data_IF_387423502853
#
_entry.id   IF_387423502853
#
_cell.length_a   1.000
_cell.length_b   1.000
_cell.length_c   1.000
_cell.angle_alpha   90.00
_cell.angle_beta   90.00
_cell.angle_gamma   90.00
#
_symmetry.space_group_name_H-M   'P 1'
#
loop_
_entity.id
_entity.type
_entity.pdbx_description
1 polymer ?
#
# COMPACT_ATOMS: atom_id res chain seq x y z
N UNK A 1 25.90 -2.16 -0.90
CA UNK A 1 24.97 -2.77 -0.78
C UNK A 1 23.93 -3.15 -1.48
N UNK A 2 23.63 -4.18 -2.26
CA UNK A 2 22.66 -4.50 -3.64
C UNK A 2 21.34 -3.51 -2.60
N UNK A 3 20.27 -3.28 -3.49
CA UNK A 3 18.93 -2.96 -3.41
C UNK A 3 17.70 -3.81 -2.99
N UNK A 4 18.23 -5.26 -4.04
CA UNK A 4 17.78 -5.75 -3.77
C UNK A 4 18.27 -7.44 -3.83
N UNK A 5 18.06 -8.51 -2.98
CA UNK A 5 18.62 -9.65 -2.49
C UNK A 5 17.74 -10.81 -2.62
N UNK A 6 18.36 -11.86 -3.55
CA UNK A 6 17.63 -12.56 -3.91
C UNK A 6 17.00 -13.61 -2.27
N UNK A 7 15.94 -13.69 -2.10
CA UNK A 7 15.21 -14.72 -1.15
C UNK A 7 14.86 -15.90 -1.24
N UNK A 8 14.94 -17.35 -0.42
CA UNK A 8 14.16 -18.22 -0.35
C UNK A 8 12.68 -18.16 0.33
N UNK A 9 12.61 -16.66 0.87
CA UNK A 9 10.97 -16.69 1.22
C UNK A 9 9.63 -16.56 0.25
N UNK A 10 8.70 -17.21 0.71
CA UNK A 10 7.38 -17.27 0.24
C UNK A 10 6.46 -17.52 0.92
N UNK A 11 5.39 -16.59 0.69
CA UNK A 11 3.76 -16.18 1.50
C UNK A 11 3.05 -16.50 0.67
N UNK A 12 1.64 -16.53 0.87
CA UNK A 12 0.08 -16.54 0.57
C UNK A 12 -0.69 -15.89 0.97
N UNK A 13 -1.18 -15.11 -0.14
CA UNK A 13 -2.13 -13.75 -0.12
C UNK A 13 -3.44 -14.67 0.68
N UNK A 14 -3.95 -14.23 1.91
CA UNK A 14 -4.93 -14.75 2.45
C UNK A 14 -6.50 -13.59 2.32
N UNK A 15 -5.94 -12.90 1.96
CA UNK A 15 -6.88 -11.33 2.03
C UNK A 15 -6.44 -10.38 0.68
N UNK A 16 -7.52 -10.15 -0.08
CA UNK A 16 -6.65 -9.01 -0.96
C UNK A 16 -8.10 -8.04 -1.31
N UNK A 17 -7.79 -6.74 -1.18
CA UNK A 17 -8.74 -5.47 -1.94
C UNK A 17 -8.24 -4.40 -2.34
N UNK A 18 -8.94 -3.41 -2.74
CA UNK A 18 -8.82 -1.98 -2.96
C UNK A 18 -9.51 -0.72 -2.43
N UNK A 19 -8.86 0.39 -2.04
CA UNK A 19 -9.51 1.11 -1.64
C UNK A 19 -10.44 2.32 -2.75
N UNK A 20 -11.77 2.40 -3.22
CA UNK A 20 -11.95 3.01 -4.68
C UNK A 20 -11.93 4.26 -4.28
N UNK A 21 -11.96 4.83 -2.71
CA UNK A 21 -12.23 6.03 -3.07
C UNK A 21 -11.29 6.78 -1.42
N UNK A 22 -10.07 6.91 -1.53
CA UNK A 22 -9.74 7.66 0.30
C UNK A 22 -10.20 8.45 0.64
N UNK A 23 -10.86 9.12 -0.05
CA UNK A 23 -11.68 10.80 0.67
C UNK A 23 -12.94 10.51 1.22
N UNK A 24 -13.76 9.15 1.11
CA UNK A 24 -14.81 8.71 1.49
C UNK A 24 -14.32 7.91 2.77
N UNK A 25 -13.91 6.72 2.08
CA UNK A 25 -13.45 5.82 2.94
C UNK A 25 -12.24 5.11 3.20
N UNK A 26 -11.34 4.98 4.22
CA UNK A 26 -9.82 4.18 4.12
C UNK A 26 -10.34 2.55 4.19
N UNK A 27 -11.16 1.96 4.62
CA UNK A 27 -11.56 0.27 4.09
C UNK A 27 -11.14 0.11 2.98
N UNK A 28 -10.69 -0.68 2.90
CA UNK A 28 -10.79 -1.41 1.45
C UNK A 28 -11.33 -2.67 1.40
N UNK A 29 -12.27 -2.79 0.09
CA UNK A 29 -13.11 -3.81 -0.24
C UNK A 29 -12.76 -4.94 -0.75
N UNK A 30 -13.08 -6.05 -0.44
CA UNK A 30 -12.52 -7.52 -0.82
C UNK A 30 -12.09 -7.55 -2.44
N UNK A 31 -11.87 -7.94 -2.59
CA UNK A 31 -11.61 -8.62 -3.77
C UNK A 31 -10.86 -9.67 -4.71
N UNK A 32 -11.91 -10.54 -5.61
CA UNK A 32 -10.67 -11.94 -5.52
C UNK A 32 -9.60 -12.07 -6.60
N UNK A 33 -9.52 -10.51 -7.31
CA UNK A 33 -8.14 -10.15 -8.23
C UNK A 33 -7.81 -9.06 -8.22
N UNK A 34 -6.26 -8.86 -8.50
CA UNK A 34 -6.10 -6.94 -9.13
C UNK A 34 -5.75 -7.25 -10.28
N UNK A 35 -5.70 -6.32 -10.91
CA UNK A 35 -4.80 -5.85 -12.42
C UNK A 35 -3.50 -4.89 -11.57
N UNK A 36 -2.57 -5.16 -11.85
CA UNK A 36 -1.44 -4.71 -11.21
C UNK A 36 -0.91 -3.98 -12.38
N UNK A 37 -0.78 -2.72 -12.21
CA UNK A 37 0.32 -1.60 -12.97
C UNK A 37 2.03 -0.99 -12.87
N UNK A 38 2.60 -0.49 -13.45
CA UNK A 38 3.38 0.20 -12.94
C UNK A 38 2.87 1.36 -11.76
N UNK A 39 1.42 1.40 -12.11
CA UNK A 39 1.06 2.92 -11.42
C UNK A 39 -0.01 2.40 -10.19
N UNK A 40 0.46 1.25 -9.93
CA UNK A 40 -0.53 0.54 -8.86
C UNK A 40 -1.89 -0.12 -9.43
N UNK A 41 -2.22 -0.95 -8.51
CA UNK A 41 -4.33 -1.44 -8.98
C UNK A 41 -4.76 -0.55 -9.67
N UNK A 42 -5.32 -1.37 -11.24
CA UNK A 42 -6.30 -0.57 -11.29
C UNK A 42 -7.57 -0.39 -10.52
N UNK A 43 -8.23 0.55 -10.26
CA UNK A 43 -9.18 1.18 -9.65
C UNK A 43 -9.15 1.68 -7.93
N UNK A 44 -7.43 1.19 -7.89
CA UNK A 44 -7.11 1.47 -6.24
C UNK A 44 -6.94 3.50 -6.26
N UNK A 45 -7.35 4.01 -5.18
CA UNK A 45 -7.51 5.53 -5.09
C UNK A 45 -5.45 6.12 -4.44
N UNK A 46 -5.12 5.28 -4.48
CA UNK A 46 -3.29 5.20 -4.21
C UNK A 46 -2.47 5.01 -5.51
N UNK A 47 -3.57 4.73 -6.73
CA UNK A 47 -2.98 4.46 -7.99
C UNK A 47 -2.65 5.61 -8.43
N UNK A 48 -1.65 5.57 -9.58
CA UNK A 48 -0.80 6.74 -9.96
C UNK A 48 0.73 7.12 -9.94
N UNK A 49 1.47 7.10 -11.23
CA UNK A 49 2.80 7.37 -11.32
C UNK A 49 3.31 8.49 -10.49
N UNK A 50 2.65 9.43 -9.87
CA UNK A 50 2.80 10.20 -8.88
C UNK A 50 1.29 10.23 -8.10
N UNK A 51 2.10 11.44 -6.52
CA UNK A 51 1.15 11.40 -6.07
C UNK A 51 1.63 13.10 -5.59
N UNK A 52 0.90 13.74 -4.47
CA UNK A 52 0.86 14.93 -3.68
C UNK A 52 1.96 14.34 -2.63
N UNK A 53 3.03 14.98 -2.33
CA UNK A 53 3.51 15.11 -1.43
C UNK A 53 3.11 15.06 0.07
N UNK A 54 2.53 14.38 1.24
CA UNK A 54 2.65 14.11 2.97
C UNK A 54 3.06 14.42 3.59
N UNK A 55 2.16 14.18 5.15
CA UNK A 55 3.28 14.45 5.83
C UNK A 55 4.46 13.03 6.22
N UNK A 56 4.25 12.36 5.68
CA UNK A 56 5.16 11.09 5.70
C UNK A 56 6.47 11.41 4.93
N UNK A 57 6.88 12.38 4.38
CA UNK A 57 7.79 12.33 3.21
C UNK A 57 7.82 14.61 3.51
N UNK A 58 7.81 14.88 4.47
CA UNK A 58 8.09 16.76 4.45
C UNK A 58 9.36 16.86 5.24
N UNK A 59 10.13 16.17 5.43
CA UNK A 59 11.94 15.90 5.45
C UNK A 59 12.11 16.47 4.06
N UNK A 60 11.73 15.93 3.06
CA UNK A 60 12.28 15.72 1.66
C UNK A 60 11.77 16.89 0.78
N UNK A 61 10.19 17.21 0.91
CA UNK A 61 9.26 17.85 0.14
C UNK A 61 7.97 19.16 0.88
N UNK A 62 8.28 20.09 0.58
CA UNK A 62 6.92 21.07 0.71
C UNK A 62 5.61 20.01 1.01
N UNK A 63 4.64 20.05 1.26
CA UNK A 63 2.88 19.35 1.08
C UNK A 63 2.71 20.11 0.31
N UNK A 64 2.47 19.02 -1.23
CA UNK A 64 1.71 19.25 -2.00
C UNK A 64 2.06 18.57 -3.27
N UNK A 65 3.43 18.91 -3.20
CA UNK A 65 4.57 18.80 -4.50
C UNK A 65 4.56 17.31 -4.90
N UNK A 66 4.37 17.72 -6.12
CA UNK A 66 4.43 16.61 -6.58
C UNK A 66 5.97 15.14 -6.65
N UNK A 67 5.55 14.16 -6.40
CA UNK A 67 6.46 13.69 -6.08
C UNK A 67 6.23 12.09 -6.86
N UNK A 68 7.37 11.30 -7.13
CA UNK A 68 7.42 9.50 -7.33
C UNK A 68 6.45 9.08 -6.87
N UNK A 69 5.31 8.50 -6.94
CA UNK A 69 4.57 7.68 -5.84
C UNK A 69 5.13 6.21 -5.64
N UNK A 70 5.61 6.15 -4.89
CA UNK A 70 6.72 4.68 -3.94
C UNK A 70 5.44 4.22 -3.14
N UNK A 71 4.33 4.43 -3.15
CA UNK A 71 3.16 3.70 -1.80
C UNK A 71 2.47 3.24 -2.30
N UNK A 72 2.16 2.79 -3.89
CA UNK A 72 0.93 2.11 -4.58
C UNK A 72 0.47 0.85 -3.84
N UNK A 73 0.85 0.15 -2.89
CA UNK A 73 0.95 -0.66 -2.46
C UNK A 73 1.09 -1.00 -0.97
N UNK A 74 0.24 -1.85 0.20
CA UNK A 74 0.45 -1.87 1.18
C UNK A 74 -0.05 -3.47 1.49
N UNK A 75 1.25 -4.28 2.16
CA UNK A 75 1.37 -5.65 2.58
C UNK A 75 1.42 -5.25 4.08
N UNK A 76 0.54 -6.16 4.61
CA UNK A 76 0.61 -6.48 6.23
C UNK A 76 0.68 -8.46 6.52
N UNK A 77 1.07 -8.62 7.21
CA UNK A 77 1.38 -9.75 8.06
C UNK A 77 -0.47 -10.57 8.23
N UNK A 78 -1.00 -11.61 8.24
CA UNK A 78 -2.29 -12.09 9.06
C UNK A 78 -1.25 -12.33 10.54
N UNK A 79 -0.40 -12.69 11.02
CA UNK A 79 0.16 -13.08 11.70
C UNK A 79 0.31 -11.71 13.13
N UNK A 80 0.77 -10.52 11.99
CA UNK A 80 1.22 -9.30 12.88
C UNK A 80 -0.58 -8.80 12.96
N UNK A 81 -1.07 -8.81 12.37
CA UNK A 81 -2.76 -8.32 12.99
C UNK A 81 -3.18 -9.08 13.60
N UNK A 82 -3.37 -10.27 13.63
CA UNK A 82 -3.85 -11.37 14.91
C UNK A 82 -3.06 -10.97 16.34
N UNK A 83 -1.25 -10.41 16.35
CA UNK A 83 -0.89 -10.15 17.63
C UNK A 83 -1.36 -8.86 17.81
N UNK A 84 -1.66 -7.78 16.79
CA UNK A 84 -2.20 -6.69 17.25
C UNK A 84 -3.85 -6.79 17.72
N UNK A 85 -4.34 -7.94 17.55
CA UNK A 85 -5.82 -7.86 18.10
C UNK A 85 -5.80 -8.34 19.15
N UNK A 86 -4.90 -9.17 19.63
CA UNK A 86 -4.72 -9.63 20.80
C UNK A 86 -4.51 -8.59 21.86
N UNK A 87 -3.23 -7.67 21.46
CA UNK A 87 -2.94 -6.64 22.42
C UNK A 87 -3.83 -5.01 22.46
N UNK A 88 -4.82 -5.21 21.93
CA UNK A 88 -6.15 -4.25 21.65
C UNK A 88 -7.36 -4.92 21.94
N UNK A 89 -7.62 -5.76 22.12
CA UNK A 89 -8.35 -6.66 23.13
C UNK A 89 -8.79 -6.01 24.56
#
# INVERSE_FOLDING_TARGET
MPALIPTKFSAKVTWLGLVPDRHSDLCAVPQTELMMRFSGPEGDSHSGLTRPSCSRVTSQHPRGTEIRNVRQLSIVSAEDLQEIAAAIG
#
